data_IF_655675634569
#
_entry.id   IF_655675634569
#
_cell.length_a   1.000
_cell.length_b   1.000
_cell.length_c   1.000
_cell.angle_alpha   90.00
_cell.angle_beta   90.00
_cell.angle_gamma   90.00
#
_symmetry.space_group_name_H-M   'P 1'
#
loop_
_entity.id
_entity.type
_entity.pdbx_description
1 polymer ?
#
# COMPACT_ATOMS: atom_id res chain seq x y z
N UNK A 1 3.27 -29.08 10.03
CA UNK A 1 4.27 -28.59 9.19
C UNK A 1 5.32 -29.08 8.07
N UNK A 2 5.24 -29.47 7.38
CA UNK A 2 7.16 -30.04 7.15
C UNK A 2 8.26 -29.26 7.77
N UNK A 3 9.17 -29.30 7.89
CA UNK A 3 10.16 -28.73 8.60
C UNK A 3 10.73 -27.96 7.42
N UNK A 4 11.14 -26.97 7.74
CA UNK A 4 11.78 -25.87 6.31
C UNK A 4 13.15 -26.56 6.37
N UNK A 5 13.58 -26.88 4.98
CA UNK A 5 14.80 -26.71 4.56
C UNK A 5 15.67 -25.42 4.88
N UNK A 6 16.93 -25.89 5.86
CA UNK A 6 17.38 -24.21 6.13
C UNK A 6 17.95 -23.44 4.94
N UNK A 7 17.77 -22.11 5.37
CA UNK A 7 17.97 -21.09 4.10
C UNK A 7 19.59 -21.11 3.31
N UNK A 8 20.68 -21.73 4.10
CA UNK A 8 21.80 -21.14 3.67
C UNK A 8 21.89 -22.54 2.75
N UNK A 9 21.14 -23.84 2.47
CA UNK A 9 21.45 -25.15 1.66
C UNK A 9 20.72 -24.56 0.66
N UNK A 10 19.11 -23.93 0.96
CA UNK A 10 19.02 -23.18 -0.51
C UNK A 10 19.52 -22.69 -1.04
N UNK A 11 20.33 -21.50 -0.64
CA UNK A 11 20.78 -20.30 -1.24
C UNK A 11 22.35 -21.51 -1.74
N UNK A 12 22.73 -22.13 -0.81
CA UNK A 12 24.37 -22.85 -1.70
C UNK A 12 23.49 -23.76 -3.12
N UNK A 13 22.42 -24.79 -2.90
CA UNK A 13 22.06 -25.26 -3.58
C UNK A 13 21.55 -24.42 -5.24
N UNK A 14 20.99 -22.87 -5.05
CA UNK A 14 20.67 -22.02 -6.31
C UNK A 14 21.93 -20.97 -6.35
N UNK A 15 23.16 -21.40 -5.63
CA UNK A 15 24.16 -20.47 -6.53
C UNK A 15 24.63 -21.10 -7.55
N UNK A 16 24.25 -19.85 -8.38
CA UNK A 16 25.14 -19.52 -9.87
C UNK A 16 26.01 -19.05 -9.86
N UNK A 17 27.07 -18.39 -10.34
CA UNK A 17 28.06 -17.05 -10.47
C UNK A 17 27.23 -16.33 -11.85
N UNK A 18 27.22 -15.16 -11.75
CA UNK A 18 27.17 -14.36 -12.87
C UNK A 18 28.47 -14.62 -13.78
N UNK A 19 28.97 -13.21 -14.39
CA UNK A 19 29.53 -13.54 -15.10
C UNK A 19 30.75 -12.77 -14.78
N UNK A 20 32.04 -13.08 -14.18
CA UNK A 20 33.56 -12.60 -13.38
C UNK A 20 32.63 -12.50 -12.15
N UNK A 21 31.71 -13.25 -11.68
CA UNK A 21 31.95 -13.28 -10.21
C UNK A 21 33.20 -13.68 -9.76
N UNK A 22 33.89 -12.90 -8.40
CA UNK A 22 35.03 -13.43 -8.06
C UNK A 22 34.51 -14.55 -6.83
N UNK A 23 35.39 -15.24 -6.26
CA UNK A 23 34.92 -16.24 -5.41
C UNK A 23 34.45 -15.33 -4.74
N UNK A 24 35.34 -14.61 -3.96
CA UNK A 24 34.85 -13.72 -2.68
C UNK A 24 33.33 -13.36 -2.99
N UNK A 25 33.05 -12.53 -3.84
CA UNK A 25 32.07 -12.51 -4.16
C UNK A 25 30.90 -13.14 -3.84
N UNK A 26 30.87 -14.19 -4.65
CA UNK A 26 30.41 -15.60 -4.46
C UNK A 26 29.87 -15.75 -3.73
N UNK A 27 30.61 -15.76 -2.63
CA UNK A 27 30.59 -16.51 -1.04
C UNK A 27 29.55 -15.25 -0.90
N UNK A 28 30.04 -13.97 -0.54
CA UNK A 28 28.91 -13.22 0.13
C UNK A 28 27.88 -13.20 -0.32
N UNK A 29 27.24 -13.27 -1.33
CA UNK A 29 26.11 -12.95 -2.16
C UNK A 29 25.38 -14.43 -2.04
N UNK A 30 26.16 -15.68 -1.89
CA UNK A 30 25.12 -16.76 -1.39
C UNK A 30 24.97 -16.73 0.10
N UNK A 31 25.69 -16.27 0.75
CA UNK A 31 25.19 -15.40 2.63
C UNK A 31 24.50 -15.14 2.61
N UNK A 32 23.97 -13.67 1.60
CA UNK A 32 22.90 -12.78 1.30
C UNK A 32 21.66 -13.34 0.93
N UNK A 33 22.07 -14.46 0.27
CA UNK A 33 20.89 -15.21 -0.51
C UNK A 33 20.21 -16.16 0.91
N UNK A 34 20.57 -16.59 1.59
CA UNK A 34 20.35 -17.19 2.79
C UNK A 34 19.35 -16.10 3.88
N UNK A 35 19.81 -14.90 3.63
CA UNK A 35 19.33 -13.91 4.25
C UNK A 35 18.12 -13.51 3.90
N UNK A 36 17.83 -13.39 2.45
CA UNK A 36 16.95 -13.18 1.43
C UNK A 36 15.96 -14.17 1.89
N UNK A 37 16.15 -15.22 1.31
CA UNK A 37 15.16 -16.52 2.07
C UNK A 37 14.73 -16.34 3.36
N UNK A 38 15.38 -16.02 4.08
CA UNK A 38 14.93 -15.68 5.81
C UNK A 38 13.53 -14.86 5.27
N UNK A 39 13.94 -13.65 4.82
CA UNK A 39 13.43 -12.36 4.91
C UNK A 39 11.99 -12.62 4.43
N UNK A 40 12.08 -13.67 2.98
CA UNK A 40 11.20 -14.35 2.53
C UNK A 40 10.02 -14.81 3.51
N UNK A 41 10.89 -15.89 4.02
CA UNK A 41 9.88 -17.08 4.90
C UNK A 41 9.39 -15.49 6.58
N UNK A 42 9.82 -14.50 6.90
CA UNK A 42 9.17 -14.02 7.58
C UNK A 42 7.94 -13.07 7.19
N UNK A 43 8.20 -12.21 5.76
CA UNK A 43 7.28 -11.75 4.90
C UNK A 43 6.06 -12.68 4.96
N UNK A 44 6.09 -14.31 4.45
CA UNK A 44 5.14 -14.93 4.56
C UNK A 44 4.20 -15.13 6.18
N UNK A 45 5.39 -15.37 6.91
CA UNK A 45 4.51 -15.51 8.89
C UNK A 45 3.77 -14.46 9.09
N UNK A 46 4.81 -13.00 8.78
CA UNK A 46 3.88 -11.85 8.70
C UNK A 46 1.98 -12.05 8.43
N UNK A 47 2.05 -12.08 7.00
CA UNK A 47 0.80 -12.32 6.13
C UNK A 47 0.13 -13.47 6.82
N UNK A 48 0.72 -14.57 7.18
CA UNK A 48 0.06 -15.03 8.11
C UNK A 48 -0.52 -14.88 9.44
N UNK A 49 -0.15 -14.21 10.19
CA UNK A 49 -0.22 -13.19 11.60
C UNK A 49 -1.45 -12.63 10.83
N UNK A 50 -1.02 -11.43 9.64
CA UNK A 50 -2.48 -10.53 9.16
C UNK A 50 -3.76 -11.37 9.21
N UNK A 51 -3.73 -12.77 8.43
CA UNK A 51 -4.96 -13.93 8.49
C UNK A 51 -5.30 -14.48 9.25
N UNK A 52 -4.59 -14.30 10.69
CA UNK A 52 -4.88 -15.16 12.34
C UNK A 52 -5.99 -13.48 13.03
N UNK A 53 -5.56 -12.40 12.50
CA UNK A 53 -6.26 -11.26 12.97
C UNK A 53 -8.00 -11.76 13.65
N UNK A 54 -8.48 -11.52 14.87
CA UNK A 54 -9.56 -11.63 14.88
C UNK A 54 -10.81 -10.37 14.26
N UNK A 55 -12.22 -10.79 13.72
CA UNK A 55 -12.75 -9.65 13.65
C UNK A 55 -12.36 -8.48 14.16
N UNK A 56 -12.24 -7.51 12.97
CA UNK A 56 -11.83 -6.07 13.42
C UNK A 56 -13.55 -5.38 13.41
N UNK A 57 -13.36 -4.26 13.98
CA UNK A 57 -14.39 -3.12 14.26
C UNK A 57 -15.59 -3.27 12.75
N UNK A 58 -16.83 -3.06 13.28
CA UNK A 58 -18.08 -2.74 12.05
C UNK A 58 -17.66 -1.61 11.59
N UNK A 59 -17.93 -1.49 10.40
CA UNK A 59 -17.89 0.12 10.03
C UNK A 59 -19.27 0.88 10.00
N UNK A 60 -19.01 1.96 10.59
CA UNK A 60 -20.63 2.84 10.56
C UNK A 60 -21.19 3.32 8.89
N UNK A 61 -22.22 3.42 8.89
CA UNK A 61 -22.95 3.97 7.75
C UNK A 61 -22.13 5.78 6.98
N UNK A 62 -21.03 4.87 6.26
CA UNK A 62 -20.00 6.30 5.58
C UNK A 62 -20.34 6.04 4.11
N UNK A 63 -20.72 6.89 3.66
CA UNK A 63 -20.89 7.39 2.32
C UNK A 63 -19.98 8.18 1.60
N UNK A 64 -20.27 8.00 0.38
CA UNK A 64 -19.08 8.35 -0.67
C UNK A 64 -19.85 8.58 -2.03
N UNK A 65 -18.94 9.66 -2.82
CA UNK A 65 -19.64 9.95 -3.88
C UNK A 65 -19.12 9.12 -5.38
N UNK A 66 -19.28 8.55 -5.87
CA UNK A 66 -18.97 8.16 -7.23
C UNK A 66 -18.57 9.17 -8.11
N UNK A 67 -17.65 8.42 -9.47
CA UNK A 67 -17.29 9.05 -10.38
C UNK A 67 -18.48 9.32 -11.46
N UNK A 68 -19.55 9.06 -11.11
CA UNK A 68 -21.61 9.23 -11.54
C UNK A 68 -22.32 9.90 -10.81
N UNK A 69 -21.67 10.71 -9.96
CA UNK A 69 -22.50 11.35 -9.14
C UNK A 69 -23.70 11.18 -8.16
N UNK A 70 -23.24 9.26 -7.61
CA UNK A 70 -24.08 8.78 -6.99
C UNK A 70 -23.56 8.74 -5.71
N UNK A 71 -24.41 9.05 -4.63
CA UNK A 71 -23.73 8.53 -3.20
C UNK A 71 -24.28 7.29 -2.62
N UNK A 72 -22.90 6.73 -2.60
CA UNK A 72 -22.66 4.79 -2.43
C UNK A 72 -22.54 4.39 -1.17
N UNK A 73 -23.41 4.01 -0.06
CA UNK A 73 -22.15 3.28 1.18
C UNK A 73 -20.89 2.36 0.99
N UNK A 74 -20.29 2.34 1.90
CA UNK A 74 -19.10 1.64 1.94
C UNK A 74 -18.96 0.25 1.50
N UNK A 75 -20.23 -0.69 1.46
CA UNK A 75 -20.46 -1.93 0.91
C UNK A 75 -20.67 -1.73 -0.54
N UNK A 76 -21.28 -0.68 -1.16
CA UNK A 76 -21.03 -0.81 -2.51
C UNK A 76 -19.84 -0.95 -3.38
N UNK A 77 -18.92 -0.12 -2.46
CA UNK A 77 -17.75 -0.05 -3.26
C UNK A 77 -16.69 -1.71 -3.37
N UNK A 78 -17.12 -2.46 -2.89
CA UNK A 78 -16.42 -4.01 -2.89
C UNK A 78 -17.48 -4.86 -4.29
N UNK A 79 -18.28 -3.98 -5.02
CA UNK A 79 -18.53 -4.86 -6.17
C UNK A 79 -18.99 -6.04 -6.39
N UNK A 80 -18.41 -7.03 -6.66
CA UNK A 80 -18.86 -8.38 -6.74
C UNK A 80 -17.73 -9.17 -5.75
N UNK A 81 -16.63 -8.48 -4.80
CA UNK A 81 -15.79 -9.14 -4.26
C UNK A 81 -16.72 -8.85 -2.72
N UNK A 82 -15.61 -10.03 -1.57
CA UNK A 82 -16.30 -9.98 -0.43
C UNK A 82 -14.55 -9.44 0.58
N UNK A 83 -14.14 -8.45 -0.36
CA UNK A 83 -12.52 -7.95 0.13
C UNK A 83 -12.27 -6.67 -0.68
N UNK A 84 -12.16 -5.47 0.36
CA UNK A 84 -12.01 -4.39 -0.63
C UNK A 84 -10.33 -3.71 0.53
N UNK A 85 -9.74 -3.17 -0.57
CA UNK A 85 -8.46 -2.41 0.00
C UNK A 85 -9.14 -1.15 -0.62
N UNK A 86 -8.88 -0.25 0.69
CA UNK A 86 -8.99 0.97 0.48
C UNK A 86 -7.73 1.88 0.60
N UNK A 87 -7.76 3.06 -0.51
CA UNK A 87 -6.29 3.90 0.11
C UNK A 87 -6.33 5.18 0.00
N UNK A 88 -6.55 6.05 1.09
CA UNK A 88 -7.33 7.28 1.74
C UNK A 88 -5.94 8.36 1.25
N UNK A 89 -6.19 9.26 0.16
CA UNK A 89 -4.89 10.01 0.07
C UNK A 89 -5.01 10.86 0.32
N UNK A 90 -3.87 11.93 0.40
CA UNK A 90 -3.99 13.17 1.08
C UNK A 90 -3.54 14.37 -0.74
N UNK A 91 -5.17 14.54 -0.63
CA UNK A 91 -5.54 15.37 -1.73
C UNK A 91 -6.86 16.01 -1.11
N UNK A 92 -7.02 16.91 -0.08
CA UNK A 92 -7.73 17.38 -0.13
C UNK A 92 -8.28 18.77 -0.28
N UNK A 93 -9.56 19.30 0.30
CA UNK A 93 -9.82 20.46 -0.48
C UNK A 93 -8.97 21.51 -0.53
N UNK A 94 -8.37 21.89 0.61
CA UNK A 94 -7.61 22.58 0.84
C UNK A 94 -6.27 22.90 -0.15
N UNK A 95 -5.91 21.66 -0.95
CA UNK A 95 -4.43 20.98 -1.15
C UNK A 95 -4.01 21.81 -2.56
N UNK A 96 -3.52 22.48 -3.35
CA UNK A 96 -3.29 23.09 -4.48
C UNK A 96 -3.08 21.56 -5.11
N UNK A 97 -2.08 20.80 -4.86
CA UNK A 97 -1.68 19.31 -5.41
C UNK A 97 -2.01 18.01 -4.59
N UNK A 98 -2.20 17.26 -5.21
CA UNK A 98 -2.06 15.89 -3.69
C UNK A 98 -0.29 15.93 -3.44
N UNK A 99 -0.28 15.17 -2.24
CA UNK A 99 0.55 14.67 -1.91
C UNK A 99 1.77 14.33 -2.63
N UNK A 100 2.77 14.19 -3.35
CA UNK A 100 4.15 13.58 -3.37
C UNK A 100 3.69 12.31 -3.45
N UNK A 101 4.36 11.88 -2.44
CA UNK A 101 3.83 10.56 -2.09
C UNK A 101 2.78 9.53 -2.53
N UNK A 102 1.60 10.08 -1.48
CA UNK A 102 0.72 9.07 -1.84
C UNK A 102 0.32 8.85 -3.85
N UNK A 103 1.24 10.39 -4.41
CA UNK A 103 0.89 10.25 -6.18
C UNK A 103 2.05 9.15 -6.65
N UNK A 104 2.95 9.05 -6.05
CA UNK A 104 3.87 7.86 -6.34
C UNK A 104 3.24 6.75 -5.92
N UNK A 105 2.98 6.63 -4.47
CA UNK A 105 2.53 5.58 -4.79
C UNK A 105 1.33 5.12 -5.67
N UNK A 106 -0.32 5.70 -5.46
CA UNK A 106 -1.29 5.17 -6.69
C UNK A 106 -0.62 4.98 -8.26
N UNK A 107 0.36 5.87 -8.30
CA UNK A 107 1.46 5.84 -9.66
C UNK A 107 1.94 4.35 -10.14
N UNK A 108 2.90 3.73 -9.12
CA UNK A 108 3.13 2.44 -8.63
C UNK A 108 1.33 1.19 -9.03
N UNK A 109 0.57 1.87 -8.29
CA UNK A 109 -0.17 0.55 -8.30
C UNK A 109 -1.33 0.77 -9.27
N UNK A 110 -1.57 1.95 -10.24
CA UNK A 110 -2.51 1.66 -11.68
C UNK A 110 -2.66 0.63 -11.96
N UNK A 111 -1.36 -0.07 -12.87
CA UNK A 111 -1.06 -0.78 -13.72
C UNK A 111 -1.79 -2.47 -12.83
N UNK A 112 -0.93 -2.54 -11.84
CA UNK A 112 -1.19 -3.85 -11.21
C UNK A 112 -2.91 -3.93 -10.48
N UNK A 113 -3.61 -2.78 -10.49
CA UNK A 113 -4.54 -3.12 -10.33
C UNK A 113 -5.43 -4.02 -10.73
N UNK A 114 -5.25 -3.94 -12.15
CA UNK A 114 -6.07 -5.19 -12.95
C UNK A 114 -5.85 -5.99 -12.67
N UNK A 115 -4.62 -6.55 -12.24
CA UNK A 115 -4.39 -7.94 -11.41
C UNK A 115 -4.84 -8.24 -10.16
N UNK A 116 -4.81 -7.20 -9.30
CA UNK A 116 -5.05 -7.19 -7.96
C UNK A 116 -6.96 -7.12 -8.03
N UNK A 117 -7.65 -6.72 -9.01
CA UNK A 117 -9.13 -6.71 -9.16
C UNK A 117 -9.69 -7.84 -9.05
N UNK A 118 -8.81 -8.72 -9.97
CA UNK A 118 -9.27 -10.02 -9.90
C UNK A 118 -9.80 -10.83 -8.71
N UNK A 119 -8.92 -10.17 -7.43
CA UNK A 119 -9.01 -11.24 -6.36
C UNK A 119 -9.74 -10.02 -5.04
N UNK A 120 -9.85 -9.11 -5.30
CA UNK A 120 -10.29 -7.97 -4.20
C UNK A 120 -10.79 -6.85 -4.61
N UNK A 121 -11.82 -5.84 -4.16
CA UNK A 121 -12.03 -4.84 -4.73
C UNK A 121 -11.12 -3.44 -4.30
N UNK A 122 -11.09 -2.67 -5.27
CA UNK A 122 -9.88 -1.35 -4.71
C UNK A 122 -10.67 0.03 -4.77
N UNK A 123 -10.11 0.75 -4.29
CA UNK A 123 -10.86 2.07 -4.31
C UNK A 123 -9.79 3.42 -3.76
N UNK A 124 -9.60 4.21 -4.20
CA UNK A 124 -8.73 5.26 -4.35
C UNK A 124 -10.04 6.27 -2.90
N UNK A 125 -9.48 6.65 -2.03
CA UNK A 125 -10.60 7.76 -0.90
C UNK A 125 -10.09 9.03 -0.99
N UNK A 126 -10.92 9.64 -1.02
CA UNK A 126 -10.33 11.40 -0.69
C UNK A 126 -11.23 12.41 -0.26
N UNK A 127 -11.03 13.52 0.27
CA UNK A 127 -11.83 14.33 0.79
C UNK A 127 -12.39 15.74 -0.49
N UNK A 128 -11.23 15.69 -1.81
CA UNK A 128 -11.73 16.29 -2.69
C UNK A 128 -13.04 15.85 -3.75
N UNK A 129 -13.87 16.36 -4.60
CA UNK A 129 -15.27 15.89 -5.47
C UNK A 129 -14.22 15.27 -5.61
N UNK A 130 -15.15 13.93 -6.47
CA UNK A 130 -14.22 13.05 -7.60
C UNK A 130 -13.72 13.76 -8.79
N UNK A 131 -14.77 14.59 -9.69
CA UNK A 131 -13.98 15.07 -10.58
C UNK A 131 -12.61 15.73 -10.61
N UNK A 132 -12.51 16.56 -9.54
CA UNK A 132 -10.93 17.06 -9.27
C UNK A 132 -9.68 15.53 -9.37
N UNK A 133 -10.24 14.92 -8.35
CA UNK A 133 -9.37 13.49 -8.16
C UNK A 133 -9.21 12.85 -9.57
N UNK A 134 -10.07 13.10 -10.62
CA UNK A 134 -10.37 12.26 -11.98
C UNK A 134 -9.34 13.17 -12.87
N UNK A 135 -9.74 14.58 -12.33
CA UNK A 135 -9.11 15.08 -13.08
C UNK A 135 -7.28 15.08 -13.16
N UNK A 136 -6.80 15.06 -11.89
CA UNK A 136 -5.53 14.81 -11.56
C UNK A 136 -5.07 12.99 -12.12
N UNK A 137 -6.35 12.17 -12.00
CA UNK A 137 -5.48 10.84 -12.03
C UNK A 137 -5.54 10.86 -14.14
N UNK A 138 -6.36 11.41 -14.38
CA UNK A 138 -6.20 12.01 -16.41
C UNK A 138 -4.53 12.29 -16.31
N UNK A 139 -4.20 13.72 -15.80
CA UNK A 139 -3.11 14.00 -15.88
C UNK A 139 -1.68 13.29 -15.70
N UNK A 140 -2.06 12.09 -14.78
CA UNK A 140 -1.04 11.18 -14.25
C UNK A 140 -0.97 10.00 -15.65
N UNK A 141 -1.93 10.03 -16.46
CA UNK A 141 -2.49 8.66 -17.22
C UNK A 141 -2.93 7.78 -16.83
N UNK A 142 -3.04 7.77 -15.30
CA UNK A 142 -3.91 6.94 -14.88
C UNK A 142 -5.39 6.11 -15.59
N UNK A 143 -5.41 4.62 -15.81
CA UNK A 143 -6.80 4.31 -16.49
C UNK A 143 -7.17 3.30 -15.16
N UNK A 144 -6.78 2.62 -14.63
CA UNK A 144 -7.17 1.59 -13.48
C UNK A 144 -7.79 1.60 -12.15
N UNK A 145 -7.45 2.95 -11.64
CA UNK A 145 -7.94 3.45 -10.23
C UNK A 145 -9.46 4.05 -10.18
N UNK A 146 -10.24 3.48 -9.32
CA UNK A 146 -11.39 4.16 -9.17
C UNK A 146 -11.21 5.05 -8.03
N UNK A 147 -11.86 6.54 -7.60
CA UNK A 147 -11.92 7.49 -7.20
C UNK A 147 -13.17 7.74 -6.59
N UNK A 148 -13.21 8.00 -5.32
CA UNK A 148 -14.42 7.98 -4.48
C UNK A 148 -13.92 9.54 -3.42
N UNK A 149 -15.70 10.09 -3.19
CA UNK A 149 -14.93 11.31 -2.27
C UNK A 149 -16.03 10.85 -1.13
N UNK A 150 -15.23 11.09 0.03
CA UNK A 150 -15.80 10.89 1.24
C UNK A 150 -17.19 12.22 1.40
N UNK A 151 -18.07 11.71 1.73
CA UNK A 151 -19.48 12.62 2.31
C UNK A 151 -19.07 12.84 3.46
N UNK A 152 -18.61 14.02 3.75
CA UNK A 152 -18.05 14.81 5.43
C UNK A 152 -16.78 13.89 5.78
N UNK A 153 -16.71 14.26 7.01
CA UNK A 153 -14.85 13.80 7.37
C UNK A 153 -15.33 12.62 8.74
N UNK A 154 -16.60 12.34 8.36
CA UNK A 154 -16.64 10.75 9.74
C UNK A 154 -15.67 9.95 9.41
N UNK A 155 -15.43 8.88 8.12
CA UNK A 155 -14.73 7.86 7.56
C UNK A 155 -13.24 8.74 7.72
N UNK A 156 -12.92 9.48 7.44
CA UNK A 156 -11.62 9.85 7.55
C UNK A 156 -11.10 10.77 8.51
N UNK A 157 -11.80 10.63 9.70
CA UNK A 157 -11.70 11.17 11.23
C UNK A 157 -11.14 9.31 11.75
N UNK A 158 -12.22 8.51 11.23
CA UNK A 158 -12.61 7.75 12.28
C UNK A 158 -10.98 6.64 11.80
N UNK A 159 -11.06 6.80 10.44
CA UNK A 159 -9.56 5.50 9.74
C UNK A 159 -8.44 6.53 9.00
N UNK A 160 -8.19 7.18 10.11
CA UNK A 160 -7.08 8.49 10.54
C UNK A 160 -6.58 8.79 8.91
N UNK A 161 -7.55 9.31 8.33
CA UNK A 161 -7.09 10.24 7.24
C UNK A 161 -7.15 11.67 7.34
N UNK A 162 -7.56 12.09 8.64
CA UNK A 162 -7.82 13.50 9.04
C UNK A 162 -7.77 13.48 10.31
N UNK A 163 -6.50 13.72 11.22
CA UNK A 163 -5.87 14.21 11.97
C UNK A 163 -7.47 15.68 12.58
N UNK A 164 -7.02 15.79 13.91
CA UNK A 164 -7.91 16.83 14.63
C UNK A 164 -7.47 18.22 14.22
N UNK A 165 -6.49 18.50 14.36
CA UNK A 165 -5.56 19.72 13.81
C UNK A 165 -5.74 19.80 12.07
N UNK A 166 -6.87 19.41 11.56
CA UNK A 166 -6.90 19.76 9.78
C UNK A 166 -6.35 18.89 8.97
N UNK A 167 -5.18 18.42 9.66
CA UNK A 167 -3.78 17.77 8.32
C UNK A 167 -4.66 16.63 7.75
N UNK A 168 -4.05 15.96 6.59
CA UNK A 168 -4.74 14.63 5.81
C UNK A 168 -3.33 13.96 6.41
N UNK A 169 -3.33 12.73 6.49
CA UNK A 169 -2.33 11.60 6.33
C UNK A 169 -3.41 10.39 5.49
N UNK A 170 -2.13 9.83 4.40
CA UNK A 170 -2.38 8.61 4.00
C UNK A 170 -2.85 7.61 4.87
N UNK A 171 -3.77 6.89 4.69
CA UNK A 171 -4.38 5.50 5.30
C UNK A 171 -4.84 4.35 4.26
N UNK A 172 -3.95 3.08 4.08
CA UNK A 172 -4.26 1.93 3.39
C UNK A 172 -4.99 0.65 4.27
N UNK A 173 -6.25 0.85 4.03
CA UNK A 173 -6.82 -0.45 4.77
C UNK A 173 -7.21 -1.65 3.96
N UNK A 174 -7.82 -2.61 4.62
CA UNK A 174 -8.30 -3.57 4.12
C UNK A 174 -9.66 -3.85 4.62
N UNK A 175 -11.08 -3.88 3.68
CA UNK A 175 -12.08 -4.40 4.85
C UNK A 175 -13.01 -5.90 4.01
N UNK A 176 -13.71 -6.47 4.85
CA UNK A 176 -14.25 -7.82 4.65
C UNK A 176 -15.75 -7.45 4.70
N UNK A 177 -16.58 -7.92 3.97
CA UNK A 177 -17.61 -8.69 4.32
C UNK A 177 -18.41 -9.69 5.08
N UNK A 178 -18.77 -9.34 6.57
CA UNK A 178 -19.56 -10.40 7.42
C UNK A 178 -21.05 -10.64 6.74
N UNK A 179 -21.40 -10.70 6.36
CA UNK A 179 -22.90 -11.18 5.78
C UNK A 179 -23.27 -10.04 5.16
N UNK A 180 -24.30 -9.37 6.02
CA UNK A 180 -24.52 -7.56 5.55
C UNK A 180 -23.55 -6.82 6.09
N UNK A 181 -22.62 -6.86 7.03
CA UNK A 181 -21.61 -5.57 7.68
C UNK A 181 -20.58 -6.10 6.87
N UNK A 182 -20.00 -4.49 6.83
CA UNK A 182 -18.54 -4.23 6.47
C UNK A 182 -17.48 -4.01 7.81
N UNK A 183 -16.43 -4.92 7.74
CA UNK A 183 -15.45 -4.71 9.42
C UNK A 183 -14.38 -4.56 8.61
N UNK A 184 -13.79 -3.41 9.21
CA UNK A 184 -12.24 -3.30 9.02
C UNK A 184 -11.37 -4.35 9.18
N UNK A 185 -10.57 -5.11 8.54
CA UNK A 185 -10.22 -6.09 8.61
C UNK A 185 -8.57 -5.85 8.87
N UNK A 186 -7.82 -4.99 8.30
CA UNK A 186 -6.23 -4.63 8.40
C UNK A 186 -6.17 -3.43 8.18
N UNK A 187 -5.12 -2.36 8.92
CA UNK A 187 -4.14 -0.83 8.22
C UNK A 187 -3.23 -0.59 8.85
N UNK A 188 -2.61 0.00 7.91
CA UNK A 188 -1.42 0.23 7.56
C UNK A 188 -1.29 1.28 9.03
N UNK A 189 -0.64 1.04 9.99
CA UNK A 189 -0.75 2.19 11.10
C UNK A 189 0.72 2.62 10.45
N UNK A 190 1.01 3.85 10.06
CA UNK A 190 2.27 4.26 9.35
C UNK A 190 2.93 5.83 10.27
N UNK A 191 2.49 5.68 10.79
CA UNK A 191 2.45 6.90 12.26
C UNK A 191 3.33 6.67 13.34
N UNK A 192 4.62 7.09 13.38
CA UNK A 192 5.77 7.28 14.06
C UNK A 192 6.30 5.33 14.79
N UNK A 193 6.24 5.05 13.41
CA UNK A 193 6.66 3.61 13.45
C UNK A 193 7.96 3.26 12.65
N UNK A 194 8.65 4.64 12.50
CA UNK A 194 9.85 4.39 11.66
C UNK A 194 10.93 4.76 12.97
N UNK A 195 11.83 4.36 12.59
CA UNK A 195 13.52 4.34 13.62
C UNK A 195 14.04 6.01 12.98
N UNK A 196 14.96 6.38 13.91
CA UNK A 196 15.26 7.82 14.12
C UNK A 196 16.22 7.97 12.51
N UNK A 197 15.43 8.84 11.61
CA UNK A 197 15.98 8.63 10.24
C UNK A 197 16.16 8.17 8.99
N UNK A 198 14.97 7.31 9.37
CA UNK A 198 14.17 6.66 7.92
C UNK A 198 13.20 6.82 7.91
N UNK A 199 12.41 6.85 6.41
CA UNK A 199 11.16 7.42 6.46
C UNK A 199 9.95 6.32 6.56
N UNK A 200 8.88 6.91 7.37
CA UNK A 200 7.82 5.92 7.62
C UNK A 200 7.30 4.98 6.00
N UNK A 201 7.19 3.43 6.18
CA UNK A 201 6.64 2.90 5.19
C UNK A 201 5.92 1.74 5.68
N UNK A 202 5.27 0.78 4.64
CA UNK A 202 4.75 -0.78 4.93
C UNK A 202 5.64 -1.10 5.01
N UNK A 203 5.35 -2.42 5.83
CA UNK A 203 6.71 -3.65 5.69
C UNK A 203 5.34 -5.03 5.30
N UNK A 204 5.76 -6.10 4.98
CA UNK A 204 7.06 -5.06 3.44
C UNK A 204 5.86 -4.01 2.55
N UNK A 205 7.09 -3.26 1.77
CA UNK A 205 6.17 -2.18 0.93
C UNK A 205 5.49 -2.89 0.06
N UNK A 206 4.53 -2.62 -0.08
CA UNK A 206 3.43 -2.94 -1.69
C UNK A 206 4.18 -1.68 -2.82
N UNK A 207 4.71 -0.82 -2.68
CA UNK A 207 5.44 -0.26 -4.03
C UNK A 207 6.45 -0.57 -3.95
N UNK A 208 6.77 -0.52 -5.29
CA UNK A 208 9.10 -0.92 -5.19
C UNK A 208 9.58 0.34 -5.62
N UNK A 209 9.19 1.58 -5.26
CA UNK A 209 10.10 2.37 -5.15
C UNK A 209 11.28 2.43 -4.08
N UNK A 210 11.11 2.17 -3.21
CA UNK A 210 11.82 2.22 -2.04
C UNK A 210 12.64 0.95 -1.89
N UNK A 211 11.93 -0.08 -2.56
CA UNK A 211 12.70 -1.46 -2.50
C UNK A 211 13.85 -1.27 -4.00
N UNK A 212 13.61 -0.59 -4.50
CA UNK A 212 14.42 -0.73 -5.94
C UNK A 212 15.75 0.09 -5.42
N UNK A 213 15.29 0.81 -5.02
CA UNK A 213 16.42 2.17 -4.46
C UNK A 213 17.14 1.24 -3.58
N UNK A 214 16.69 0.58 -2.62
CA UNK A 214 17.64 -0.32 -1.63
C UNK A 214 18.53 -1.43 -1.94
N UNK A 215 17.70 -1.99 -3.58
CA UNK A 215 18.94 -2.76 -4.21
C UNK A 215 20.19 -2.63 -5.07
N UNK A 216 20.11 -0.84 -4.56
CA UNK A 216 21.18 -0.26 -5.03
C UNK A 216 22.61 -0.13 -4.11
N UNK A 217 23.81 -0.33 -4.79
CA UNK A 217 24.54 0.22 -3.37
C UNK A 217 24.86 1.20 -2.29
N UNK A 218 24.26 2.49 -3.19
CA UNK A 218 24.08 3.28 -2.37
C UNK A 218 22.59 3.66 -1.80
N UNK A 219 21.92 2.52 -1.79
CA UNK A 219 20.18 2.49 -1.27
C UNK A 219 19.34 3.67 -1.71
N UNK A 220 18.48 4.13 -0.76
CA UNK A 220 17.95 5.10 -0.97
C UNK A 220 18.11 6.61 -0.50
N UNK A 221 19.52 6.42 0.56
CA UNK A 221 19.84 8.12 1.20
C UNK A 221 19.26 8.50 2.42
N UNK A 222 19.73 9.63 3.19
CA UNK A 222 18.83 10.28 4.11
C UNK A 222 18.38 11.69 3.27
N UNK A 223 18.67 12.21 2.31
CA UNK A 223 18.11 13.96 2.01
C UNK A 223 17.62 13.70 0.91
N UNK A 224 17.01 13.13 0.89
CA UNK A 224 15.68 12.77 -0.65
C UNK A 224 14.40 11.91 -0.36
N UNK A 225 13.50 12.41 -1.19
CA UNK A 225 11.94 11.63 -0.38
C UNK A 225 11.39 11.91 -1.92
N UNK A 226 10.03 11.28 -2.49
CA UNK A 226 9.55 11.52 -3.44
C UNK A 226 9.14 12.99 -3.55
N UNK A 227 9.46 13.92 -4.57
CA UNK A 227 9.45 15.36 -4.56
C UNK A 227 8.86 15.53 -6.20
N UNK A 228 8.53 15.04 -7.13
CA UNK A 228 8.42 15.18 -8.39
C UNK A 228 7.18 15.85 -8.63
N UNK A 229 7.07 17.44 -8.99
CA UNK A 229 5.86 18.11 -9.56
C UNK A 229 6.04 17.81 -11.18
N UNK A 230 4.59 17.72 -11.58
CA UNK A 230 4.35 17.42 -13.10
C UNK A 230 3.46 18.98 -13.69
N UNK A 231 4.94 19.79 -13.87
CA UNK A 231 4.08 20.84 -14.36
C UNK A 231 3.01 20.90 -15.94
#
# INVERSE_FOLDING_TARGET
MDQLKPAHELAAAASKPYPNDSAEYRAARTALLAEEIELRRHIERVAEQRRALPPGGEAADYQFNDENGATVPLAALFGKHDTLVTYFWMFGPQRDRPCPMCTAFLGALDIPARDITQKAAMAVLGRSPVERQLAFARERGWRNLKFYATVGDGFARDYRGLAPDGSEWPALDVWVKDGAKVRHFWGAEMGGTSDPGQDPRLAPDPTPLWNILDLTPAGRGSDWYPRLAYD
#
